data_IF_753738637148
#
_entry.id   IF_753738637148
#
_cell.length_a   1.000
_cell.length_b   1.000
_cell.length_c   1.000
_cell.angle_alpha   90.00
_cell.angle_beta   90.00
_cell.angle_gamma   90.00
#
_symmetry.space_group_name_H-M   'P 1'
#
loop_
_entity.id
_entity.type
_entity.pdbx_description
1 polymer ?
#
# COMPACT_ATOMS: atom_id res chain seq x y z
N UNK A 1 -16.69 -27.84 -8.16
CA UNK A 1 -17.20 -26.69 -8.79
C UNK A 1 -16.05 -25.57 -8.23
N UNK A 2 -15.19 -25.46 -9.12
CA UNK A 2 -14.44 -24.33 -8.56
C UNK A 2 -14.60 -22.98 -8.68
N UNK A 3 -14.68 -22.65 -7.60
CA UNK A 3 -15.36 -21.37 -6.76
C UNK A 3 -14.26 -20.01 -7.54
N UNK A 4 -14.35 -19.00 -8.75
CA UNK A 4 -13.85 -18.62 -9.21
C UNK A 4 -13.22 -17.70 -8.49
N UNK A 5 -11.46 -16.89 -8.40
CA UNK A 5 -10.71 -16.77 -7.26
C UNK A 5 -11.06 -15.01 -7.42
N UNK A 6 -12.20 -14.00 -6.13
CA UNK A 6 -12.53 -12.92 -6.70
C UNK A 6 -10.95 -11.94 -6.49
N UNK A 7 -10.41 -11.83 -7.19
CA UNK A 7 -9.18 -10.52 -7.09
C UNK A 7 -9.97 -9.05 -7.50
N UNK A 8 -9.91 -8.61 -6.11
CA UNK A 8 -9.96 -7.69 -5.35
C UNK A 8 -9.90 -6.41 -6.49
N UNK A 9 -10.02 -5.31 -7.05
CA UNK A 9 -9.62 -4.22 -8.00
C UNK A 9 -9.31 -3.20 -6.61
N UNK A 10 -7.99 -2.76 -6.80
CA UNK A 10 -7.67 -1.84 -5.85
C UNK A 10 -8.76 0.03 -5.85
N UNK A 11 -9.85 -0.61 -6.16
CA UNK A 11 -10.94 0.40 -6.12
C UNK A 11 -11.81 0.24 -4.49
N UNK A 12 -11.94 -0.96 -4.31
CA UNK A 12 -12.96 -1.74 -3.16
C UNK A 12 -12.21 -0.28 -1.89
N UNK A 13 -13.25 0.02 -0.98
CA UNK A 13 -13.16 1.00 -0.07
C UNK A 13 -12.66 -0.70 0.96
N UNK A 14 -11.57 -0.17 1.62
CA UNK A 14 -10.55 -0.49 2.50
C UNK A 14 -11.63 -0.53 3.96
N UNK A 15 -12.72 -1.79 3.70
CA UNK A 15 -13.24 -2.25 5.34
C UNK A 15 -12.81 -2.28 6.29
N UNK A 16 -12.64 -1.43 7.18
CA UNK A 16 -11.87 -1.72 8.33
C UNK A 16 -12.17 -3.45 9.07
N UNK A 17 -12.72 -4.37 8.49
CA UNK A 17 -13.16 -5.33 9.14
C UNK A 17 -11.68 -6.35 8.62
N UNK A 18 -11.44 -6.38 9.46
CA UNK A 18 -9.78 -7.56 9.35
C UNK A 18 -10.13 -8.98 8.97
N UNK A 19 -10.21 -9.56 7.85
CA UNK A 19 -10.51 -10.76 7.32
C UNK A 19 -9.33 -11.72 7.56
N UNK A 20 -9.12 -12.87 8.53
CA UNK A 20 -8.50 -13.83 8.80
C UNK A 20 -8.21 -14.35 7.34
N UNK A 21 -6.87 -14.01 7.03
CA UNK A 21 -6.72 -14.36 5.55
C UNK A 21 -5.54 -15.99 5.50
N UNK A 22 -5.18 -16.21 6.85
CA UNK A 22 -4.41 -17.55 7.31
C UNK A 22 -4.86 -18.64 6.60
N UNK A 23 -4.06 -19.45 5.82
CA UNK A 23 -4.51 -20.63 5.47
C UNK A 23 -2.93 -21.42 5.91
N UNK A 24 -3.94 -22.63 5.84
CA UNK A 24 -3.17 -23.92 5.74
C UNK A 24 -3.29 -24.90 4.61
N UNK A 25 -2.68 -25.78 3.89
CA UNK A 25 -2.65 -26.46 3.22
C UNK A 25 -1.40 -27.79 2.80
N UNK A 26 -1.21 -28.63 2.60
CA UNK A 26 -0.53 -29.74 2.63
C UNK A 26 -0.25 -29.65 0.81
N UNK A 27 1.49 -29.57 0.59
CA UNK A 27 1.55 -30.39 -0.85
C UNK A 27 2.53 -31.51 -0.05
N UNK A 28 2.30 -32.78 -0.73
CA UNK A 28 2.71 -34.04 -0.50
C UNK A 28 3.40 -34.01 0.60
N UNK A 29 4.54 -34.36 1.17
CA UNK A 29 4.94 -34.18 2.68
C UNK A 29 4.93 -33.04 3.40
N UNK A 30 4.56 -32.18 2.82
CA UNK A 30 5.28 -30.41 2.97
C UNK A 30 4.02 -29.87 3.79
N UNK A 31 4.17 -29.24 4.72
CA UNK A 31 2.84 -28.60 5.58
C UNK A 31 3.26 -27.21 5.11
N UNK A 32 2.45 -26.22 4.81
CA UNK A 32 2.41 -24.63 4.21
C UNK A 32 1.13 -24.14 5.14
N UNK A 33 1.85 -22.75 5.72
CA UNK A 33 0.83 -22.44 6.64
C UNK A 33 1.04 -21.19 6.08
N UNK A 34 0.50 -20.29 5.79
CA UNK A 34 -0.06 -19.00 5.70
C UNK A 34 -0.62 -18.07 6.64
N UNK A 35 0.41 -17.18 7.43
CA UNK A 35 0.06 -16.47 8.27
C UNK A 35 -0.32 -14.83 8.47
N UNK A 36 -1.41 -14.31 8.48
CA UNK A 36 -1.89 -13.50 8.32
C UNK A 36 -0.64 -12.30 9.11
N UNK A 37 -0.25 -11.29 8.70
CA UNK A 37 0.58 -10.48 9.41
C UNK A 37 -0.19 -9.56 10.65
N UNK A 38 -1.59 -9.64 10.24
CA UNK A 38 -2.18 -9.22 11.15
C UNK A 38 -2.65 -7.36 11.34
N UNK A 39 -3.15 -7.35 12.05
CA UNK A 39 -3.66 -5.43 12.17
C UNK A 39 -2.35 -4.90 12.40
N UNK A 40 -1.68 -3.62 11.51
CA UNK A 40 -0.18 -2.83 12.19
C UNK A 40 -1.52 -1.69 12.82
N UNK A 41 -0.24 -1.60 14.33
CA UNK A 41 -0.99 -0.41 15.33
C UNK A 41 -1.05 0.92 14.19
N UNK A 42 -2.13 1.51 14.96
CA UNK A 42 -2.15 3.06 14.14
C UNK A 42 -0.81 4.05 13.96
N UNK A 43 -0.71 3.52 15.33
CA UNK A 43 0.99 4.57 15.99
C UNK A 43 1.86 4.00 15.03
N UNK A 44 2.14 2.86 14.20
CA UNK A 44 3.24 2.50 13.53
C UNK A 44 2.96 2.81 12.26
N UNK A 45 1.65 2.56 11.84
CA UNK A 45 1.32 3.41 10.37
C UNK A 45 1.60 5.20 10.00
N UNK A 46 1.23 5.61 11.50
CA UNK A 46 1.56 7.41 11.26
C UNK A 46 2.61 7.21 11.26
N UNK A 47 3.70 6.97 12.04
CA UNK A 47 5.07 6.74 12.15
C UNK A 47 5.22 6.72 10.31
N UNK A 48 5.35 5.67 9.91
CA UNK A 48 5.46 5.43 8.66
C UNK A 48 5.37 6.56 7.69
N UNK A 49 3.99 6.83 7.57
CA UNK A 49 3.38 8.15 6.97
C UNK A 49 4.29 9.57 6.89
N UNK A 50 4.38 9.76 8.00
CA UNK A 50 5.30 10.70 8.81
C UNK A 50 6.77 10.66 8.40
N UNK A 51 7.30 9.71 7.97
CA UNK A 51 8.66 9.77 8.04
C UNK A 51 8.48 9.56 6.16
N UNK A 52 7.80 8.57 5.06
CA UNK A 52 7.51 8.72 3.76
C UNK A 52 7.64 10.59 3.67
N UNK A 53 6.13 11.31 3.97
CA UNK A 53 6.07 12.46 3.69
C UNK A 53 7.44 13.67 3.86
N UNK A 54 8.39 13.34 5.45
CA UNK A 54 9.05 14.14 5.34
C UNK A 54 10.48 13.54 4.37
N UNK A 55 10.44 12.09 3.57
CA UNK A 55 11.60 11.99 2.51
C UNK A 55 11.00 12.97 1.24
N UNK A 56 9.69 12.49 1.16
CA UNK A 56 8.94 13.30 -0.43
C UNK A 56 9.41 14.53 -0.15
N UNK A 57 9.21 15.67 1.02
CA UNK A 57 9.19 16.51 1.30
C UNK A 57 10.69 16.90 0.87
N UNK A 58 12.20 16.45 1.40
CA UNK A 58 13.26 16.60 1.19
C UNK A 58 13.58 16.85 -0.30
N UNK A 59 13.25 15.50 -0.43
CA UNK A 59 13.67 15.15 -2.26
C UNK A 59 13.07 16.23 -2.79
N UNK A 60 11.94 16.63 -2.73
CA UNK A 60 11.64 17.70 -3.29
C UNK A 60 12.32 19.16 -3.29
N UNK A 61 12.97 19.21 -2.18
CA UNK A 61 13.89 20.62 -1.15
C UNK A 61 15.02 20.26 -2.51
N UNK A 62 15.16 19.23 -2.89
CA UNK A 62 16.93 19.09 -3.70
C UNK A 62 16.67 18.85 -4.74
N UNK A 63 14.95 19.37 -5.13
CA UNK A 63 15.58 19.76 -6.70
C UNK A 63 15.31 21.30 -6.92
N UNK A 64 15.86 21.16 -8.26
CA UNK A 64 16.29 22.54 -8.52
C UNK A 64 14.77 23.75 -8.66
N UNK A 65 14.90 24.87 -8.80
CA UNK A 65 13.55 25.61 -9.27
C UNK A 65 12.70 25.67 -10.19
N UNK A 66 13.60 25.38 -11.32
CA UNK A 66 13.03 24.83 -12.45
C UNK A 66 12.25 23.28 -12.78
N UNK A 67 13.07 22.43 -11.93
CA UNK A 67 12.10 21.15 -12.42
C UNK A 67 11.54 20.85 -10.80
N UNK A 68 10.92 22.15 -9.77
CA UNK A 68 10.08 22.48 -9.42
C UNK A 68 8.80 22.41 -10.02
N UNK A 69 8.92 23.89 -10.61
CA UNK A 69 8.50 24.50 -11.64
C UNK A 69 7.43 23.48 -12.96
N UNK A 70 8.14 23.09 -13.49
CA UNK A 70 8.02 21.56 -14.70
C UNK A 70 7.21 20.54 -14.18
N UNK A 71 7.42 20.08 -12.89
CA UNK A 71 6.23 19.20 -12.09
C UNK A 71 5.11 19.68 -11.50
N UNK A 72 5.49 20.89 -11.32
CA UNK A 72 3.88 21.61 -10.96
C UNK A 72 3.17 21.91 -12.22
N UNK A 73 3.68 22.14 -13.18
CA UNK A 73 3.09 21.93 -14.26
C UNK A 73 2.55 21.31 -15.14
N UNK A 74 3.02 20.07 -14.83
CA UNK A 74 2.55 18.75 -15.41
C UNK A 74 1.60 18.10 -14.84
N UNK A 75 1.68 18.27 -13.13
CA UNK A 75 0.81 17.89 -12.73
C UNK A 75 -0.73 18.89 -12.16
N UNK A 76 -0.73 19.54 -12.10
CA UNK A 76 -1.44 20.76 -12.07
C UNK A 76 -2.43 20.11 -13.10
N UNK A 77 -2.02 20.00 -14.28
CA UNK A 77 -2.89 19.97 -15.30
C UNK A 77 -3.71 18.28 -15.45
N UNK A 78 -3.66 17.51 -14.55
CA UNK A 78 -4.10 16.06 -13.89
C UNK A 78 -5.10 15.76 -13.28
N UNK A 79 -4.98 16.95 -12.66
CA UNK A 79 -6.50 17.30 -11.65
C UNK A 79 -8.07 17.37 -12.18
N UNK A 80 -8.25 17.27 -13.65
CA UNK A 80 -8.96 17.94 -13.97
C UNK A 80 -10.23 16.34 -14.80
#
# INVERSE_FOLDING_TARGET
MIDAHKMSRGDVPMTDNHEDMSMEYTSGNTKVRIVDPGEVPKEKVDRILKEAHQIGWSIWCDLSPEKQKELNEKYAKRAD
#
